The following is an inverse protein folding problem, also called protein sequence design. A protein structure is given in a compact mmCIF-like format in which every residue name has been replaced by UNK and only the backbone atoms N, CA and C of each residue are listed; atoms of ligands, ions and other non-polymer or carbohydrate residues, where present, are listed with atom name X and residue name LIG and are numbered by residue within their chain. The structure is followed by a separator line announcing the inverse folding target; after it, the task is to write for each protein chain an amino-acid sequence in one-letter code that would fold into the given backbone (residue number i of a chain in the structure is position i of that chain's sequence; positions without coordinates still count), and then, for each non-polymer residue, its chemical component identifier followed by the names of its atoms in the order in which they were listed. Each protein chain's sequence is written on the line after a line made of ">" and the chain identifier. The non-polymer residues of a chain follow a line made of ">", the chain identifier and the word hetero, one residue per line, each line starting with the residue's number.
data_IF_898556127938
#
_entry.id   IF_898556127938
#
_cell.length_a   1.000
_cell.length_b   1.000
_cell.length_c   1.000
_cell.angle_alpha   90.00
_cell.angle_beta   90.00
_cell.angle_gamma   90.00
#
_symmetry.space_group_name_H-M   'P 1'
#
loop_
_entity.id
_entity.type
_entity.pdbx_description
1 polymer ?
#
# COMPACT_ATOMS: atom_id res chain seq x y z
N UNK A 1 13.29 28.63 -24.12
CA UNK A 1 13.52 26.94 -23.87
C UNK A 1 13.43 26.56 -22.90
N UNK A 2 13.97 26.85 -21.46
CA UNK A 2 13.55 27.13 -20.23
C UNK A 2 12.13 26.92 -19.61
N UNK A 3 11.26 28.33 -20.09
CA UNK A 3 9.79 27.70 -20.02
C UNK A 3 8.70 27.02 -20.51
N UNK A 4 9.05 26.48 -21.56
CA UNK A 4 8.94 25.15 -22.51
C UNK A 4 8.84 24.17 -22.00
N UNK A 5 9.92 23.45 -20.92
CA UNK A 5 10.58 22.70 -20.78
C UNK A 5 10.25 22.90 -19.23
N UNK A 6 9.83 23.53 -18.75
CA UNK A 6 9.06 23.10 -17.22
C UNK A 6 7.86 22.88 -17.72
N UNK A 7 7.27 23.54 -18.46
CA UNK A 7 5.72 22.83 -18.70
C UNK A 7 5.59 21.83 -19.29
N UNK A 8 6.47 21.29 -20.03
CA UNK A 8 6.49 19.95 -20.34
C UNK A 8 6.20 18.61 -19.12
N UNK A 9 7.53 19.19 -18.56
CA UNK A 9 7.87 18.23 -17.16
C UNK A 9 6.93 18.44 -16.26
N UNK A 10 6.22 20.18 -16.17
CA UNK A 10 5.02 19.86 -14.97
C UNK A 10 3.69 19.23 -15.44
N UNK A 11 3.79 18.40 -16.53
CA UNK A 11 2.23 18.09 -17.68
C UNK A 11 2.08 16.58 -17.26
N UNK A 12 1.04 16.39 -16.46
CA UNK A 12 0.55 15.39 -15.74
C UNK A 12 0.08 14.34 -16.35
N UNK A 13 -0.68 14.48 -18.01
CA UNK A 13 -0.79 13.75 -19.13
C UNK A 13 0.28 13.05 -19.33
N UNK A 14 1.41 13.87 -19.35
CA UNK A 14 2.47 12.85 -19.97
C UNK A 14 3.43 12.20 -19.12
N UNK A 15 3.27 13.07 -17.59
CA UNK A 15 3.71 11.58 -16.70
C UNK A 15 2.93 10.71 -16.45
N UNK A 16 1.67 10.62 -16.89
CA UNK A 16 0.69 9.29 -16.69
C UNK A 16 0.90 8.37 -18.15
N UNK A 17 1.14 9.02 -19.63
CA UNK A 17 1.41 8.39 -20.50
C UNK A 17 3.09 7.54 -20.58
N UNK A 18 4.15 8.39 -19.72
CA UNK A 18 5.18 7.89 -19.69
C UNK A 18 5.30 6.34 -18.27
N UNK A 19 4.12 6.99 -17.20
CA UNK A 19 4.17 5.89 -16.94
C UNK A 19 3.20 4.58 -16.74
N UNK A 20 2.45 5.04 -17.70
CA UNK A 20 1.62 3.73 -18.68
C UNK A 20 2.74 2.75 -19.34
N UNK A 21 3.32 3.91 -20.01
CA UNK A 21 4.50 3.04 -21.45
C UNK A 21 5.37 2.27 -20.53
N UNK A 22 6.32 2.51 -19.63
CA UNK A 22 6.92 1.32 -19.54
C UNK A 22 6.58 0.81 -18.60
N UNK A 23 5.34 0.76 -17.64
CA UNK A 23 4.42 -0.74 -17.23
C UNK A 23 4.26 -1.77 -18.26
N UNK A 24 3.62 -1.09 -19.58
CA UNK A 24 3.04 -1.71 -20.45
C UNK A 24 4.39 -2.63 -21.11
N UNK A 25 5.52 -1.85 -21.39
CA UNK A 25 6.77 -2.23 -22.24
C UNK A 25 7.35 -3.18 -21.00
N UNK A 26 7.67 -2.74 -20.19
CA UNK A 26 8.10 -3.89 -18.88
C UNK A 26 7.39 -5.04 -19.35
N UNK A 27 6.11 -5.36 -18.95
CA UNK A 27 4.82 -6.62 -18.75
C UNK A 27 5.43 -7.24 -20.16
N UNK A 28 5.27 -6.16 -21.36
CA UNK A 28 5.33 -6.90 -22.58
C UNK A 28 6.88 -7.59 -22.82
N UNK A 29 8.36 -7.15 -22.22
CA UNK A 29 9.33 -7.45 -21.85
C UNK A 29 9.13 -8.87 -21.03
N UNK A 30 8.68 -8.99 -20.29
CA UNK A 30 8.51 -10.00 -19.05
C UNK A 30 7.37 -11.52 -19.51
N UNK A 31 6.74 -10.80 -20.29
CA UNK A 31 5.74 -11.57 -21.10
C UNK A 31 6.57 -12.87 -21.75
N UNK A 32 7.29 -12.33 -22.48
CA UNK A 32 7.97 -13.31 -23.89
C UNK A 32 9.32 -14.60 -23.40
N UNK A 33 9.33 -14.16 -21.90
CA UNK A 33 10.36 -14.47 -21.10
C UNK A 33 9.44 -15.77 -20.43
N UNK A 34 8.26 -15.79 -20.26
CA UNK A 34 7.32 -17.13 -19.69
C UNK A 34 6.97 -18.07 -20.56
N UNK A 35 7.13 -19.35 -20.08
CA UNK A 35 6.72 -20.01 -21.10
C UNK A 35 5.63 -20.54 -21.06
N UNK A 36 4.42 -20.50 -22.60
CA UNK A 36 3.49 -20.39 -22.86
C UNK A 36 2.30 -21.18 -22.38
N UNK A 37 2.89 -22.26 -21.87
CA UNK A 37 2.15 -23.34 -21.25
C UNK A 37 2.03 -23.14 -19.62
N UNK A 38 2.95 -22.04 -19.03
CA UNK A 38 2.91 -21.53 -17.27
C UNK A 38 2.00 -20.01 -17.26
N UNK A 39 1.54 -19.20 -18.63
CA UNK A 39 2.13 -18.01 -18.26
C UNK A 39 0.55 -17.73 -17.49
N UNK A 40 -0.31 -18.66 -17.87
CA UNK A 40 -2.05 -19.02 -17.06
C UNK A 40 -2.27 -19.52 -16.00
N UNK A 41 -1.21 -20.58 -15.54
CA UNK A 41 -1.19 -20.81 -14.20
C UNK A 41 -0.44 -20.31 -13.12
N UNK A 42 1.16 -20.29 -13.69
CA UNK A 42 2.00 -20.08 -12.19
C UNK A 42 1.83 -18.36 -11.29
N UNK A 43 1.05 -17.85 -12.11
CA UNK A 43 1.32 -16.46 -11.33
C UNK A 43 -0.43 -16.55 -10.16
N UNK A 44 -0.90 -17.22 -10.53
CA UNK A 44 -2.10 -17.72 -9.78
C UNK A 44 -2.21 -19.05 -8.71
N UNK A 45 -0.98 -19.61 -8.61
CA UNK A 45 -1.32 -20.91 -7.50
C UNK A 45 -0.60 -19.83 -6.07
N UNK A 46 -1.24 -18.80 -6.00
CA UNK A 46 -1.20 -18.02 -4.44
C UNK A 46 -2.46 -18.13 -4.22
N UNK A 47 -2.72 -18.09 -2.92
CA UNK A 47 -3.92 -17.67 -2.24
C UNK A 47 -5.27 -17.09 -2.97
N UNK A 48 -4.60 -15.87 -3.48
CA UNK A 48 -5.72 -15.27 -4.29
C UNK A 48 -6.22 -15.61 -5.44
N UNK A 49 -5.36 -16.37 -6.34
CA UNK A 49 -5.64 -16.84 -7.34
C UNK A 49 -6.46 -18.29 -6.97
N UNK A 50 -5.95 -19.39 -5.88
CA UNK A 50 -6.34 -20.54 -5.28
C UNK A 50 -8.29 -20.08 -4.78
N UNK A 51 -8.45 -18.92 -4.64
CA UNK A 51 -9.87 -18.55 -3.80
C UNK A 51 -10.86 -18.12 -4.98
N UNK A 52 -9.93 -17.17 -6.38
CA UNK A 52 -11.05 -16.48 -7.29
C UNK A 52 -11.11 -17.87 -8.16
N UNK A 53 -10.22 -19.08 -8.17
CA UNK A 53 -10.70 -20.57 -8.68
C UNK A 53 -12.01 -20.55 -8.52
N UNK A 54 -12.21 -20.57 -6.88
CA UNK A 54 -13.07 -21.17 -6.30
C UNK A 54 -14.59 -20.55 -6.48
N UNK A 55 -14.41 -19.41 -6.67
CA UNK A 55 -15.35 -18.84 -6.89
C UNK A 55 -15.76 -18.08 -8.10
N UNK A 56 -15.03 -18.27 -8.96
CA UNK A 56 -15.14 -18.40 -10.85
C UNK A 56 -15.84 -19.91 -10.96
N UNK A 57 -15.66 -20.69 -10.05
CA UNK A 57 -16.09 -22.21 -10.49
C UNK A 57 -17.81 -22.39 -9.54
N UNK A 58 -17.91 -21.39 -8.92
CA UNK A 58 -19.34 -21.31 -8.14
C UNK A 58 -19.39 -21.75 -6.67
N UNK A 59 -18.26 -22.03 -6.22
CA UNK A 59 -18.30 -23.24 -4.85
C UNK A 59 -17.78 -21.76 -3.73
N UNK A 60 -17.82 -20.50 -4.42
CA UNK A 60 -17.79 -19.74 -3.41
C UNK A 60 -16.50 -19.23 -2.60
N UNK A 61 -16.35 -18.41 -1.72
CA UNK A 61 -15.43 -17.36 -1.31
C UNK A 61 -14.62 -18.57 -0.33
N UNK A 62 -13.57 -19.65 -1.35
CA UNK A 62 -13.18 -20.78 -0.11
C UNK A 62 -12.19 -21.24 -1.14
N UNK A 63 -11.43 -21.81 -0.31
CA UNK A 63 -10.02 -22.45 -0.94
C UNK A 63 -8.57 -21.74 -1.05
N UNK A 64 -8.05 -21.84 -0.17
CA UNK A 64 -7.13 -20.62 -0.26
C UNK A 64 -5.76 -21.21 -0.81
N UNK A 65 -5.77 -22.69 -0.69
CA UNK A 65 -4.62 -23.58 -0.89
C UNK A 65 -5.00 -24.09 -2.79
N UNK A 66 -4.15 -24.85 -3.21
CA UNK A 66 -4.50 -25.65 -4.36
C UNK A 66 -5.50 -26.58 -4.01
N UNK A 67 -5.91 -27.21 -2.70
CA UNK A 67 -6.47 -28.14 -2.34
C UNK A 67 -8.18 -27.92 -1.96
N UNK A 68 -8.96 -28.11 -2.33
CA UNK A 68 -10.44 -27.44 -2.13
C UNK A 68 -10.55 -27.73 -0.69
N UNK A 69 -10.35 -26.82 0.05
CA UNK A 69 -10.86 -26.63 1.46
C UNK A 69 -11.57 -26.46 2.38
N UNK A 70 -12.35 -26.14 1.47
CA UNK A 70 -13.79 -25.43 2.01
C UNK A 70 -13.69 -23.64 1.91
N UNK A 71 -15.30 -22.97 2.87
CA UNK A 71 -14.82 -21.43 2.96
C UNK A 71 -13.96 -21.18 4.02
N UNK A 72 -12.99 -19.92 3.57
CA UNK A 72 -12.40 -19.18 4.13
C UNK A 72 -12.36 -17.87 4.74
N UNK A 73 -12.01 -17.25 5.02
CA UNK A 73 -11.87 -15.31 5.53
C UNK A 73 -10.17 -15.55 5.50
N UNK A 74 -9.64 -15.90 4.85
CA UNK A 74 -7.61 -15.99 4.72
C UNK A 74 -7.74 -14.34 3.79
N UNK A 75 -8.43 -14.08 2.98
CA UNK A 75 -8.00 -12.53 2.44
C UNK A 75 -9.48 -12.09 2.67
N UNK A 76 -9.25 -10.77 2.08
CA UNK A 76 -10.40 -9.60 2.24
C UNK A 76 -10.97 -10.10 0.28
N UNK A 77 -12.13 -9.51 0.44
CA UNK A 77 -12.44 -9.76 -0.62
C UNK A 77 -12.55 -9.55 -2.10
N UNK A 78 -12.09 -7.97 -1.98
CA UNK A 78 -12.61 -6.97 -3.25
C UNK A 78 -11.09 -7.76 -4.48
N UNK A 79 -10.28 -8.10 -3.95
CA UNK A 79 -8.98 -8.19 -4.82
C UNK A 79 -9.72 -10.20 -5.26
N UNK A 80 -9.98 -10.61 -4.27
CA UNK A 80 -9.93 -12.47 -5.46
C UNK A 80 -11.26 -12.09 -6.13
N UNK A 81 -12.35 -11.10 -5.74
CA UNK A 81 -13.33 -11.13 -6.39
C UNK A 81 -12.89 -10.58 -7.84
N UNK A 82 -12.08 -9.51 -7.88
CA UNK A 82 -11.91 -8.97 -9.17
C UNK A 82 -10.92 -10.30 -10.19
N UNK A 83 -9.97 -11.16 -9.33
CA UNK A 83 -9.57 -12.17 -9.85
C UNK A 83 -10.44 -12.51 -11.11
N UNK A 84 -11.71 -13.20 -10.18
CA UNK A 84 -12.65 -14.23 -10.28
C UNK A 84 -13.63 -13.65 -11.38
N UNK A 85 -13.73 -12.46 -11.84
CA UNK A 85 -14.44 -11.47 -12.77
C UNK A 85 -13.33 -11.78 -13.94
N UNK A 86 -11.99 -11.69 -13.66
CA UNK A 86 -11.27 -12.30 -14.81
C UNK A 86 -11.41 -13.47 -15.91
N UNK A 87 -11.27 -14.33 -14.23
CA UNK A 87 -11.52 -15.39 -14.99
C UNK A 87 -12.56 -15.75 -15.68
N UNK A 88 -13.89 -15.38 -14.99
CA UNK A 88 -15.22 -15.63 -15.51
C UNK A 88 -15.09 -15.13 -16.87
N UNK A 89 -14.34 -13.78 -17.56
CA UNK A 89 -14.75 -12.96 -18.76
C UNK A 89 -13.36 -13.75 -19.89
N UNK A 90 -12.47 -14.15 -19.19
CA UNK A 90 -11.40 -14.23 -20.18
C UNK A 90 -11.26 -16.20 -19.87
N UNK A 91 -11.90 -17.26 -19.22
CA UNK A 91 -11.01 -18.07 -18.81
C UNK A 91 -10.37 -18.25 -17.69
N UNK A 92 -10.66 -19.44 -16.68
CA UNK A 92 -10.01 -20.02 -15.82
C UNK A 92 -8.28 -20.49 -16.47
N UNK A 93 -7.52 -19.82 -15.79
CA UNK A 93 -6.05 -20.20 -15.86
C UNK A 93 -5.15 -20.02 -17.13
N UNK A 94 -6.34 -18.67 -17.98
CA UNK A 94 -5.87 -18.36 -19.63
C UNK A 94 -4.72 -17.32 -19.66
N UNK A 95 -3.97 -17.21 -20.42
CA UNK A 95 -3.01 -16.00 -20.87
C UNK A 95 -3.86 -14.53 -20.46
N UNK A 96 -5.34 -14.79 -21.16
CA UNK A 96 -6.05 -13.57 -21.54
C UNK A 96 -6.75 -12.87 -20.15
N UNK A 97 -7.14 -13.60 -19.01
CA UNK A 97 -7.09 -13.86 -17.81
C UNK A 97 -6.04 -12.89 -16.79
N UNK A 98 -5.06 -13.89 -16.78
CA UNK A 98 -3.20 -13.13 -16.77
C UNK A 98 -3.32 -11.96 -16.83
N UNK A 99 -3.34 -11.23 -18.26
CA UNK A 99 -3.08 -9.82 -18.79
C UNK A 99 -3.98 -8.67 -18.29
N UNK A 100 -5.54 -9.86 -18.68
CA UNK A 100 -6.51 -8.54 -17.77
C UNK A 100 -6.15 -8.10 -16.46
N UNK A 101 -5.73 -9.10 -15.48
CA UNK A 101 -5.18 -8.60 -13.92
C UNK A 101 -4.21 -7.94 -14.06
N UNK A 102 -2.87 -8.27 -15.07
CA UNK A 102 -1.88 -7.25 -14.96
C UNK A 102 -2.02 -5.97 -15.66
N UNK A 103 -2.93 -6.34 -16.29
CA UNK A 103 -3.54 -4.70 -17.02
C UNK A 103 -4.53 -3.35 -15.90
N UNK A 104 -4.95 -4.64 -14.99
CA UNK A 104 -5.81 -3.61 -13.83
C UNK A 104 -4.39 -2.90 -13.35
N UNK A 105 -3.36 -3.73 -12.78
CA UNK A 105 -2.36 -3.38 -11.38
C UNK A 105 -2.04 -2.53 -12.45
N UNK A 106 -1.27 -2.77 -13.45
CA UNK A 106 -0.73 -1.51 -14.30
C UNK A 106 -1.65 -0.31 -14.64
N UNK A 107 -2.67 0.22 -14.42
CA UNK A 107 -3.70 0.85 -14.39
C UNK A 107 -4.07 1.61 -13.23
N UNK A 108 -3.77 1.05 -11.84
CA UNK A 108 -3.95 1.02 -10.44
C UNK A 108 -2.74 1.45 -10.34
N UNK A 109 -0.97 1.12 -10.83
CA UNK A 109 -0.03 1.84 -10.80
C UNK A 109 0.17 3.21 -11.03
N UNK A 110 -0.23 3.29 -12.20
CA UNK A 110 -0.47 4.41 -13.14
C UNK A 110 -1.04 5.75 -12.64
N UNK A 111 -2.24 5.22 -12.50
CA UNK A 111 -3.27 6.36 -11.75
C UNK A 111 -2.96 6.40 -10.82
N UNK A 112 -1.95 6.19 -9.93
CA UNK A 112 -1.28 6.29 -8.29
C UNK A 112 -0.42 7.83 -9.14
N UNK A 113 -0.18 8.35 -9.89
CA UNK A 113 0.50 9.64 -10.07
C UNK A 113 0.00 10.62 -10.30
N UNK A 114 -1.29 10.41 -9.94
CA UNK A 114 -3.00 11.73 -10.15
C UNK A 114 -2.61 12.22 -9.09
N UNK A 115 -3.41 11.20 -7.80
CA UNK A 115 -3.74 11.48 -6.04
C UNK A 115 -2.31 12.09 -5.69
N UNK A 116 -1.09 11.63 -6.03
CA UNK A 116 0.52 12.05 -5.48
C UNK A 116 0.92 13.53 -6.39
N UNK A 117 0.50 13.72 -7.86
CA UNK A 117 0.73 15.20 -8.16
C UNK A 117 -0.44 16.02 -7.04
N UNK A 118 -1.36 15.74 -6.75
CA UNK A 118 -2.40 16.87 -5.67
C UNK A 118 -1.68 16.89 -4.91
N UNK A 119 -1.07 15.76 -3.85
CA UNK A 119 -1.07 15.57 -3.07
C UNK A 119 0.47 17.07 -3.07
N UNK A 120 1.27 16.56 -3.73
CA UNK A 120 2.51 17.58 -4.16
C UNK A 120 2.47 18.84 -4.55
N UNK A 121 1.59 18.90 -4.89
CA UNK A 121 1.09 20.60 -5.17
C UNK A 121 0.29 21.24 -3.62
N UNK A 122 0.14 20.07 -2.74
CA UNK A 122 -0.07 20.79 -0.89
C UNK A 122 0.96 21.21 -0.53
N UNK A 123 1.38 20.06 -0.71
CA UNK A 123 2.64 19.93 0.27
C UNK A 123 3.90 20.80 -0.14
N UNK A 124 4.43 21.18 -1.13
CA UNK A 124 5.31 22.12 -2.06
C UNK A 124 5.59 22.78 -3.08
N UNK A 125 4.20 23.11 -3.78
CA UNK A 125 4.03 23.76 -5.29
C UNK A 125 4.03 22.66 -6.27
N UNK A 126 4.03 22.96 -7.50
CA UNK A 126 4.33 22.64 -8.20
C UNK A 126 5.31 21.44 -8.97
N UNK A 127 6.55 21.68 -8.24
CA UNK A 127 7.92 21.37 -8.31
C UNK A 127 7.84 20.29 -7.62
N UNK A 128 7.25 20.05 -6.09
CA UNK A 128 7.47 18.99 -5.73
C UNK A 128 6.46 17.81 -6.45
N UNK A 129 5.33 18.17 -6.61
CA UNK A 129 4.25 17.93 -7.66
C UNK A 129 4.95 17.07 -8.68
N UNK A 130 5.27 17.56 -9.29
CA UNK A 130 5.68 17.15 -10.61
C UNK A 130 7.21 16.12 -10.49
N UNK A 131 7.78 16.61 -9.40
CA UNK A 131 8.97 15.51 -8.98
C UNK A 131 8.43 14.40 -8.57
N UNK A 132 7.69 14.54 -7.66
CA UNK A 132 7.20 12.94 -7.01
C UNK A 132 6.13 12.19 -7.83
N UNK A 133 5.68 12.70 -8.70
CA UNK A 133 4.79 11.69 -9.86
C UNK A 133 5.53 11.50 -10.70
N UNK A 134 6.89 11.96 -11.47
CA UNK A 134 8.18 11.61 -12.44
C UNK A 134 8.53 10.33 -11.23
N UNK A 135 9.30 10.58 -9.97
CA UNK A 135 9.91 9.53 -9.13
C UNK A 135 8.90 8.33 -9.50
N UNK A 136 7.73 8.71 -9.46
CA UNK A 136 7.01 7.09 -8.65
C UNK A 136 6.60 6.83 -10.61
N UNK A 137 6.71 7.39 -11.39
CA UNK A 137 6.31 6.66 -12.69
C UNK A 137 7.23 6.12 -13.51
N UNK A 138 8.70 6.04 -12.80
CA UNK A 138 10.11 5.52 -13.19
C UNK A 138 10.47 4.62 -11.80
N UNK A 139 10.08 4.68 -10.92
CA UNK A 139 10.46 3.78 -10.03
C UNK A 139 9.94 2.50 -10.23
N UNK A 140 11.40 1.48 -9.93
CA UNK A 140 11.30 0.12 -10.41
C UNK A 140 10.23 -0.61 -10.40
N UNK A 141 9.84 -0.45 -8.86
CA UNK A 141 8.81 -1.38 -7.83
C UNK A 141 8.00 -1.17 -8.89
N UNK A 142 7.14 -0.19 -9.06
CA UNK A 142 5.58 0.35 -9.60
C UNK A 142 6.15 -0.23 -11.09
N UNK A 143 6.73 -0.62 -11.53
CA UNK A 143 6.22 -1.09 -12.57
C UNK A 143 6.48 -3.03 -12.69
N UNK A 144 7.47 -3.06 -11.67
CA UNK A 144 7.64 -4.83 -11.52
C UNK A 144 6.33 -5.58 -10.85
N UNK A 145 6.37 -4.60 -9.61
CA UNK A 145 5.02 -5.74 -8.65
C UNK A 145 3.59 -5.54 -9.49
N UNK A 146 3.39 -4.50 -10.04
CA UNK A 146 2.19 -4.86 -11.36
C UNK A 146 1.65 -5.97 -11.95
N UNK A 147 2.95 -6.54 -12.48
CA UNK A 147 2.93 -7.71 -13.34
C UNK A 147 3.48 -9.12 -12.44
N UNK A 148 4.60 -8.71 -11.79
CA UNK A 148 4.67 -10.08 -10.57
C UNK A 148 3.74 -10.70 -9.76
N UNK A 149 2.90 -9.69 -9.46
CA UNK A 149 2.18 -9.91 -7.99
C UNK A 149 1.21 -10.19 -8.44
N UNK A 150 0.05 -11.05 -8.90
CA UNK A 150 -1.65 -11.16 -8.98
C UNK A 150 -1.95 -10.78 -6.97
N UNK A 151 -1.84 -9.86 -6.76
CA UNK A 151 -2.41 -9.15 -5.31
C UNK A 151 -2.53 -7.60 -5.63
N UNK A 152 -3.26 -7.79 -4.34
CA UNK A 152 -4.43 -5.93 -4.01
C UNK A 152 -3.03 -4.68 -3.70
N UNK A 153 -1.49 -5.03 -4.08
CA UNK A 153 -0.54 -4.40 -3.98
C UNK A 153 -0.98 -3.04 -4.67
N UNK A 154 -0.87 -2.75 -5.87
CA UNK A 154 -1.45 -1.55 -6.72
C UNK A 154 -2.10 -1.34 -6.22
N UNK A 155 -3.48 -1.83 -6.47
CA UNK A 155 -5.14 -1.14 -5.94
C UNK A 155 -4.22 -0.50 -4.18
N UNK A 156 -3.52 -1.25 -3.53
CA UNK A 156 -3.63 -0.77 -1.98
C UNK A 156 -2.50 0.64 -2.09
N UNK A 157 -1.58 0.77 -3.00
CA UNK A 157 -1.20 1.83 -3.56
C UNK A 157 -1.62 3.24 -3.64
N UNK A 158 -2.63 3.12 -4.84
CA UNK A 158 -3.77 4.10 -5.13
C UNK A 158 -4.79 4.17 -4.48
N UNK A 159 -5.09 3.64 -3.46
CA UNK A 159 -6.24 3.89 -2.40
C UNK A 159 -5.49 4.46 -1.75
N UNK A 160 -3.88 3.91 -0.85
CA UNK A 160 -3.70 5.04 0.04
C UNK A 160 -3.48 6.42 -0.62
N UNK A 161 -2.47 6.64 -1.45
CA UNK A 161 -2.61 8.17 -1.67
C UNK A 161 -3.71 8.55 -2.52
N UNK A 162 -5.35 8.28 -2.71
CA UNK A 162 -6.22 8.96 -2.16
C UNK A 162 -7.10 9.33 -1.13
N UNK A 163 -6.44 8.43 -0.18
CA UNK A 163 -6.59 8.69 1.24
C UNK A 163 -6.35 9.96 2.05
N UNK A 164 -4.67 9.34 1.88
CA UNK A 164 -4.10 10.81 1.87
C UNK A 164 -4.36 12.21 1.03
N UNK A 165 -4.31 12.16 -0.06
CA UNK A 165 -5.37 13.08 -0.54
C UNK A 165 -6.43 13.82 -0.09
N UNK A 166 -7.58 13.07 -0.43
CA UNK A 166 -8.63 13.48 0.52
C UNK A 166 -8.66 13.73 1.90
N UNK A 167 -7.63 13.09 2.98
CA UNK A 167 -7.06 13.85 4.20
C UNK A 167 -6.63 15.36 3.83
N UNK A 168 -6.05 15.30 2.96
CA UNK A 168 -5.23 16.91 3.59
C UNK A 168 -6.69 17.42 2.65
N UNK A 169 -7.13 17.29 1.78
CA UNK A 169 -8.72 17.96 1.37
C UNK A 169 -9.51 18.47 2.54
N UNK A 170 -9.81 17.49 3.55
CA UNK A 170 -10.86 17.57 4.59
C UNK A 170 -9.90 18.36 5.31
N UNK A 171 -9.00 18.39 6.22
CA UNK A 171 -7.93 19.28 7.20
C UNK A 171 -7.79 20.70 6.82
N UNK A 172 -7.91 20.97 4.95
CA UNK A 172 -7.60 22.50 4.73
C UNK A 172 -9.14 22.79 4.30
N UNK A 173 -9.59 22.20 4.68
CA UNK A 173 -11.25 22.86 4.19
C UNK A 173 -12.01 23.38 3.04
N UNK A 174 -12.69 23.45 2.31
CA UNK A 174 -12.88 24.24 0.56
C UNK A 174 -12.30 25.31 0.32
N UNK A 175 -10.91 25.58 1.02
CA UNK A 175 -10.29 26.61 0.63
C UNK A 175 -10.17 26.92 -1.05
N UNK A 176 -10.65 27.24 -1.61
CA UNK A 176 -10.40 27.89 -3.22
C UNK A 176 -9.78 28.92 -3.17
N UNK A 177 -9.02 28.61 -3.06
CA UNK A 177 -7.38 29.39 -3.71
C UNK A 177 -7.99 30.33 -4.80
N UNK A 178 -8.85 31.38 -5.15
CA UNK A 178 -9.08 32.00 -5.47
C UNK A 178 -8.04 32.93 -5.78
N UNK A 179 -6.68 32.23 -6.79
CA UNK A 179 -5.48 33.41 -7.09
C UNK A 179 -5.54 34.48 -8.09
N UNK A 180 -6.79 35.07 -7.96
CA UNK A 180 -7.55 35.73 -8.85
C UNK A 180 -7.65 37.88 -8.30
N UNK A 181 -7.65 37.36 -6.87
CA UNK A 181 -7.73 38.90 -6.18
C UNK A 181 -6.38 39.29 -5.17
N UNK A 182 -5.45 40.06 -5.59
CA UNK A 182 -4.45 40.07 -4.33
C UNK A 182 -4.44 41.64 -4.05
N UNK A 183 -5.83 41.96 -3.95
CA UNK A 183 -6.00 43.45 -3.54
C UNK A 183 -7.26 43.42 -2.97
N UNK A 184 -7.64 42.83 -1.86
CA UNK A 184 -8.38 42.54 -0.80
C UNK A 184 -7.98 41.78 0.46
N UNK A 185 -7.30 42.71 1.28
CA UNK A 185 -7.18 42.59 2.68
C UNK A 185 -8.23 42.29 3.32
N UNK A 186 -8.86 40.84 3.33
CA UNK A 186 -10.45 40.50 3.82
C UNK A 186 -10.20 39.29 4.11
N UNK A 187 -10.67 39.15 5.61
CA UNK A 187 -10.80 37.35 6.23
C UNK A 187 -10.94 36.49 5.42
N UNK A 188 -9.80 35.56 5.54
CA UNK A 188 -10.20 34.28 4.87
C UNK A 188 -11.10 33.45 6.13
N UNK A 189 -12.25 33.69 6.00
CA UNK A 189 -12.81 32.38 6.37
C UNK A 189 -13.03 31.05 5.77
N UNK A 190 -12.13 30.26 6.11
CA UNK A 190 -12.30 28.78 5.69
C UNK A 190 -13.23 28.44 6.19
N UNK A 191 -14.53 27.83 5.35
CA UNK A 191 -15.49 27.12 5.39
C UNK A 191 -15.30 25.62 5.91
N UNK A 192 -15.52 25.36 6.94
CA UNK A 192 -15.44 23.61 7.41
C UNK A 192 -15.88 22.59 6.07
N UNK A 193 -15.01 21.66 6.03
CA UNK A 193 -15.07 20.94 5.40
C UNK A 193 -16.49 20.55 4.65
N UNK A 194 -16.61 20.07 3.50
CA UNK A 194 -17.82 19.86 2.73
C UNK A 194 -18.68 18.59 3.66
N UNK A 195 -19.50 18.14 4.36
CA UNK A 195 -20.25 17.26 4.93
C UNK A 195 -19.75 16.12 3.84
N UNK A 196 -20.47 16.82 2.32
CA UNK A 196 -20.04 15.71 1.03
C UNK A 196 -18.83 15.18 1.24
N UNK A 197 -17.88 15.61 1.16
CA UNK A 197 -16.29 15.03 1.52
C UNK A 197 -16.02 14.08 2.34
N UNK A 198 -16.56 14.36 3.93
CA UNK A 198 -16.62 12.85 4.88
C UNK A 198 -17.69 11.89 4.44
N UNK A 199 -19.00 11.96 3.77
CA UNK A 199 -19.21 11.15 3.47
C UNK A 199 -19.00 9.76 1.69
N UNK A 200 -17.68 10.70 1.38
CA UNK A 200 -16.98 10.02 0.16
C UNK A 200 -15.86 9.71 0.99
N UNK A 201 -15.39 10.06 1.92
CA UNK A 201 -14.21 9.58 2.60
C UNK A 201 -14.77 8.03 3.36
N UNK A 202 -15.50 7.89 4.07
CA UNK A 202 -15.77 6.58 4.61
C UNK A 202 -16.32 5.34 3.84
N UNK A 203 -16.44 5.24 2.38
CA UNK A 203 -16.34 4.64 1.59
C UNK A 203 -15.19 4.10 0.94
N UNK A 204 -14.40 4.82 0.50
CA UNK A 204 -13.08 5.27 0.60
C UNK A 204 -12.53 4.50 1.60
N UNK A 205 -12.30 4.18 2.93
CA UNK A 205 -11.67 3.61 3.64
C UNK A 205 -12.58 2.02 3.74
N UNK A 206 -13.80 1.83 3.74
CA UNK A 206 -14.52 0.37 3.95
C UNK A 206 -13.72 0.16 2.76
N UNK A 207 -13.88 0.49 1.48
CA UNK A 207 -13.08 -0.04 0.43
C UNK A 207 -11.70 -0.56 0.44
N UNK A 208 -11.08 0.40 1.09
CA UNK A 208 -9.12 0.12 1.59
C UNK A 208 -9.36 -0.95 2.26
N UNK A 209 -9.89 -1.27 3.62
CA UNK A 209 -9.83 -2.06 4.59
C UNK A 209 -10.63 -3.23 3.82
N UNK A 210 -11.45 -3.33 2.51
CA UNK A 210 -12.33 -4.55 2.03
C UNK A 210 -11.18 -4.88 1.14
N UNK A 211 -10.12 -4.38 0.72
CA UNK A 211 -9.03 -4.92 -0.16
C UNK A 211 -7.70 -4.72 0.72
N UNK A 212 -7.67 -4.56 1.69
CA UNK A 212 -6.54 -4.74 2.53
C UNK A 212 -6.39 -4.20 3.63
N UNK A 213 -6.72 -4.87 5.53
CA UNK A 213 -6.99 -4.44 6.27
C UNK A 213 -5.68 -3.52 7.21
N UNK A 214 -4.45 -4.20 6.46
CA UNK A 214 -3.03 -3.70 7.13
C UNK A 214 -3.26 -1.95 6.76
N UNK A 215 -3.91 -1.50 5.67
CA UNK A 215 -3.87 -0.09 5.49
C UNK A 215 -4.75 0.60 7.02
N UNK A 216 -5.50 0.03 7.14
CA UNK A 216 -6.20 0.64 8.47
C UNK A 216 -5.57 1.12 9.56
N UNK A 217 -4.20 0.36 9.67
CA UNK A 217 -3.24 1.26 10.70
C UNK A 217 -3.37 2.60 10.56
N UNK A 218 -3.51 2.99 9.32
CA UNK A 218 -3.19 4.70 9.35
C UNK A 218 -4.34 5.30 9.63
N UNK A 219 -5.97 4.59 9.81
CA UNK A 219 -7.29 5.39 9.99
C UNK A 219 -7.00 6.22 10.86
N UNK A 220 -6.50 5.98 12.33
CA UNK A 220 -6.50 6.97 13.83
C UNK A 220 -5.96 8.14 13.36
N UNK A 221 -4.80 7.99 12.79
CA UNK A 221 -3.80 8.99 12.55
C UNK A 221 -4.09 10.17 11.47
N UNK A 222 -4.65 9.64 10.54
CA UNK A 222 -5.18 10.40 9.49
C UNK A 222 -6.65 11.36 9.68
N UNK A 223 -7.10 10.37 10.47
CA UNK A 223 -8.30 11.24 11.06
C UNK A 223 -7.98 11.82 12.25
N UNK A 224 -7.40 11.41 13.39
CA UNK A 224 -7.02 12.29 14.31
C UNK A 224 -6.26 13.53 13.28
N UNK A 225 -5.23 13.66 12.57
CA UNK A 225 -5.00 14.85 12.26
C UNK A 225 -5.37 15.64 11.08
N UNK A 226 -6.94 14.90 10.53
CA UNK A 226 -7.84 15.49 9.60
C UNK A 226 -8.69 16.49 10.80
N UNK A 227 -8.86 15.97 12.16
CA UNK A 227 -9.87 16.79 13.32
C UNK A 227 -8.86 18.02 13.79
N UNK A 228 -7.51 17.52 14.32
CA UNK A 228 -6.41 18.61 15.20
C UNK A 228 -6.16 19.63 14.22
N UNK A 229 -6.23 19.81 12.90
CA UNK A 229 -5.90 20.92 12.34
C UNK A 229 -6.60 21.89 12.13
N UNK A 230 -8.32 21.60 12.09
CA UNK A 230 -9.28 23.02 12.06
C UNK A 230 -9.17 23.11 13.12
N UNK A 231 -9.07 23.37 14.54
CA UNK A 231 -8.95 23.37 16.16
C UNK A 231 -7.97 24.49 16.15
N UNK A 232 -7.75 25.38 15.85
CA UNK A 232 -6.73 26.35 15.68
C UNK A 232 -7.46 27.11 16.84
N UNK A 233 -6.71 28.34 17.40
CA UNK A 233 -7.08 29.19 19.02
C UNK A 233 -8.28 29.64 18.51
N UNK A 234 -9.06 29.98 17.14
CA UNK A 234 -10.40 30.97 17.08
C UNK A 234 -11.44 30.43 17.00
N UNK A 235 -11.79 28.80 17.10
CA UNK A 235 -13.04 28.19 16.66
C UNK A 235 -12.82 27.09 17.89
N UNK A 236 -12.44 27.53 18.94
CA UNK A 236 -12.76 26.50 19.92
C UNK A 236 -14.31 26.32 20.68
N UNK A 237 -14.97 26.73 20.02
CA UNK A 237 -16.38 26.68 20.41
C UNK A 237 -17.49 25.85 19.23
N UNK A 238 -16.58 25.22 18.57
CA UNK A 238 -17.24 24.36 17.78
C UNK A 238 -16.50 22.80 17.58
N UNK A 239 -16.00 22.22 18.95
CA UNK A 239 -15.65 21.15 18.42
C UNK A 239 -16.68 19.89 18.46
N UNK A 240 -18.03 19.97 19.40
CA UNK A 240 -18.81 18.97 18.98
C UNK A 240 -19.07 18.75 17.47
N UNK A 241 -19.73 19.94 17.02
CA UNK A 241 -19.71 19.80 15.08
C UNK A 241 -18.33 19.28 14.55
N UNK A 242 -17.32 19.22 14.55
CA UNK A 242 -15.71 19.26 14.38
C UNK A 242 -15.77 17.18 14.25
N UNK A 243 -16.31 16.49 15.59
CA UNK A 243 -16.34 15.23 15.49
C UNK A 243 -17.53 14.68 14.32
N UNK A 244 -18.50 15.22 13.84
CA UNK A 244 -19.70 14.82 13.03
C UNK A 244 -18.93 14.01 12.31
N UNK A 245 -18.03 14.87 11.47
CA UNK A 245 -17.78 14.13 10.33
C UNK A 245 -16.91 13.19 9.88
N UNK A 246 -16.09 12.81 10.85
CA UNK A 246 -15.29 11.99 11.06
C UNK A 246 -15.83 10.59 11.54
N UNK A 247 -16.61 10.90 12.30
CA UNK A 247 -17.89 9.92 13.19
C UNK A 247 -18.87 9.26 12.06
N UNK A 248 -19.10 9.92 10.85
CA UNK A 248 -19.82 9.91 9.93
C UNK A 248 -18.98 8.76 8.86
N UNK A 249 -17.61 9.09 8.77
CA UNK A 249 -16.60 8.70 8.00
C UNK A 249 -16.51 6.94 8.67
N UNK A 250 -16.10 7.07 9.48
CA UNK A 250 -15.88 5.79 10.38
C UNK A 250 -17.09 5.12 10.12
N UNK A 251 -18.17 5.34 10.61
CA UNK A 251 -19.60 4.78 10.52
C UNK A 251 -19.61 4.35 9.20
N UNK A 252 -19.79 4.85 8.38
CA UNK A 252 -19.78 4.76 6.93
C UNK A 252 -18.76 3.36 6.33
N UNK A 253 -17.43 3.31 6.94
CA UNK A 253 -16.34 2.58 6.88
C UNK A 253 -16.60 1.42 7.47
N UNK A 254 -17.07 1.58 8.52
CA UNK A 254 -17.81 0.32 9.13
C UNK A 254 -18.56 -0.68 8.63
N UNK A 255 -19.65 0.17 8.11
CA UNK A 255 -20.98 0.01 7.33
C UNK A 255 -21.06 -0.94 5.84
N UNK A 256 -19.70 -0.14 5.38
CA UNK A 256 -19.16 -1.25 4.17
C UNK A 256 -18.68 -2.12 4.88
N UNK A 257 -17.91 -2.71 5.90
CA UNK A 257 -17.44 -3.87 6.12
C UNK A 257 -18.56 -4.63 7.03
N UNK A 258 -19.67 -4.34 7.41
CA UNK A 258 -20.58 -5.27 7.94
C UNK A 258 -21.11 -6.76 7.02
N UNK A 259 -21.70 -6.83 5.99
CA UNK A 259 -21.73 -7.76 5.03
C UNK A 259 -20.61 -8.54 5.17
N UNK A 260 -19.39 -8.20 5.13
CA UNK A 260 -18.58 -8.99 4.84
C UNK A 260 -18.08 -9.67 6.34
N UNK A 261 -18.28 -9.05 7.92
CA UNK A 261 -17.83 -9.39 8.81
C UNK A 261 -19.13 -10.55 9.10
N UNK A 262 -20.21 -9.95 8.73
CA UNK A 262 -21.43 -10.80 8.97
C UNK A 262 -21.16 -12.37 8.14
N UNK A 263 -21.25 -12.48 7.08
CA UNK A 263 -20.63 -13.54 6.47
C UNK A 263 -20.04 -14.46 6.92
N UNK A 264 -18.62 -14.37 7.33
CA UNK A 264 -17.45 -14.75 8.24
C UNK A 264 -17.95 -15.07 9.59
N UNK A 265 -19.28 -14.41 10.14
CA UNK A 265 -19.71 -14.92 11.38
C UNK A 265 -20.39 -16.08 11.15
N UNK A 266 -21.04 -16.19 10.20
CA UNK A 266 -21.90 -17.09 9.67
C UNK A 266 -21.54 -18.73 9.35
N UNK A 267 -20.43 -18.19 8.42
CA UNK A 267 -19.91 -19.23 8.44
C UNK A 267 -18.84 -19.99 9.39
N UNK A 268 -18.31 -19.01 10.17
CA UNK A 268 -17.06 -19.45 10.98
C UNK A 268 -17.65 -19.76 12.36
N UNK A 269 -19.30 -19.20 12.67
CA UNK A 269 -18.89 -19.03 14.13
C UNK A 269 -18.46 -18.29 15.12
N UNK A 270 -17.24 -17.56 14.06
CA UNK A 270 -16.51 -16.60 15.40
C UNK A 270 -16.74 -15.12 14.68
N UNK A 271 -15.76 -14.26 15.79
CA UNK A 271 -15.98 -13.00 15.03
C UNK A 271 -14.53 -12.59 14.38
N UNK A 272 -15.16 -12.70 12.79
CA UNK A 272 -13.90 -12.25 12.24
C UNK A 272 -13.98 -11.25 11.32
N UNK A 273 -13.78 -9.97 11.89
CA UNK A 273 -14.31 -8.61 10.90
C UNK A 273 -13.81 -8.71 9.54
N UNK A 274 -12.67 -9.25 9.26
CA UNK A 274 -11.95 -8.77 7.77
C UNK A 274 -11.42 -9.62 7.02
N UNK A 275 -10.41 -10.39 7.89
CA UNK A 275 -9.53 -11.66 7.40
C UNK A 275 -8.40 -12.30 8.63
N UNK A 276 -8.65 -13.82 8.47
CA UNK A 276 -7.98 -14.37 9.70
C UNK A 276 -7.03 -14.62 9.90
N UNK A 277 -6.06 -14.46 8.68
CA UNK A 277 -4.79 -15.21 8.56
C UNK A 277 -3.16 -14.03 9.36
N UNK A 278 -3.89 -13.07 9.67
CA UNK A 278 -2.83 -12.64 11.01
C UNK A 278 -2.06 -13.47 11.68
N UNK A 279 -2.29 -14.43 12.43
CA UNK A 279 -1.96 -15.64 13.66
C UNK A 279 -0.62 -16.43 12.18
N UNK A 280 -1.08 -16.61 11.27
CA UNK A 280 -0.39 -17.46 9.89
C UNK A 280 0.73 -16.92 9.95
N UNK A 281 0.41 -15.27 9.29
CA UNK A 281 1.50 -14.35 9.11
C UNK A 281 2.65 -14.23 9.98
N UNK A 282 1.91 -13.96 11.46
CA UNK A 282 2.94 -14.01 12.39
C UNK A 282 3.77 -14.92 12.73
N UNK A 283 3.36 -16.45 12.47
CA UNK A 283 4.06 -17.58 12.38
C UNK A 283 5.12 -17.93 11.79
N UNK A 284 5.00 -17.41 10.24
CA UNK A 284 5.68 -17.38 9.32
C UNK A 284 6.86 -16.25 9.56
N UNK A 285 6.74 -15.44 10.33
CA UNK A 285 7.79 -15.01 10.55
C UNK A 285 8.58 -15.30 11.99
N UNK A 286 8.15 -15.99 12.81
CA UNK A 286 8.14 -16.53 14.18
C UNK A 286 8.21 -17.76 14.41
N UNK A 287 8.93 -18.78 14.43
CA UNK A 287 9.03 -20.05 14.26
C UNK A 287 10.12 -20.92 14.42
N UNK A 288 10.34 -22.14 14.58
CA UNK A 288 11.75 -23.13 15.32
C UNK A 288 12.02 -23.28 14.00
N UNK A 289 11.81 -23.36 12.70
CA UNK A 289 12.06 -23.64 11.70
C UNK A 289 13.03 -21.94 11.11
N UNK A 290 13.01 -21.62 11.38
CA UNK A 290 13.99 -20.20 10.90
C UNK A 290 15.44 -20.26 10.81
N UNK A 291 15.55 -20.14 9.49
CA UNK A 291 17.05 -20.68 9.42
C UNK A 291 17.63 -19.42 8.73
N UNK A 292 18.77 -18.82 9.77
CA UNK A 292 19.56 -17.72 10.11
C UNK A 292 20.02 -17.09 8.91
N UNK A 293 19.48 -17.39 7.37
CA UNK A 293 20.18 -17.11 6.17
C UNK A 293 18.77 -17.15 5.51
N UNK A 294 17.52 -17.28 5.84
CA UNK A 294 16.47 -17.10 4.91
C UNK A 294 15.31 -16.55 5.82
N UNK A 295 14.87 -15.00 5.76
CA UNK A 295 14.08 -14.84 6.70
C UNK A 295 12.63 -15.16 6.31
N UNK A 296 12.14 -16.37 5.67
CA UNK A 296 10.74 -15.81 4.95
C UNK A 296 9.58 -17.52 5.09
N UNK A 297 10.50 -18.03 4.60
CA UNK A 297 9.86 -19.24 4.22
C UNK A 297 10.19 -20.52 4.75
N UNK A 298 9.82 -21.42 4.95
CA UNK A 298 10.02 -22.80 5.33
C UNK A 298 10.49 -23.31 4.04
N UNK A 299 11.35 -24.26 4.45
CA UNK A 299 12.30 -24.49 3.22
C UNK A 299 10.96 -25.84 2.71
N UNK A 300 11.42 -25.80 1.49
CA UNK A 300 10.12 -26.49 -0.23
C UNK A 300 9.41 -27.45 0.36
N UNK A 301 9.16 -28.18 1.45
CA UNK A 301 8.12 -29.20 1.97
C UNK A 301 6.90 -28.07 3.06
N UNK A 302 7.07 -27.64 3.89
CA UNK A 302 5.70 -27.28 4.84
C UNK A 302 4.88 -27.35 4.11
N UNK A 303 4.55 -26.38 3.01
CA UNK A 303 3.58 -26.68 2.44
C UNK A 303 2.20 -27.92 2.55
N UNK A 304 2.56 -28.76 2.45
CA UNK A 304 1.73 -30.12 2.32
C UNK A 304 1.55 -30.65 3.59
N UNK A 305 1.98 -30.23 4.42
CA UNK A 305 1.91 -30.53 5.56
C UNK A 305 1.02 -29.09 6.57
N UNK A 306 1.56 -28.34 6.43
CA UNK A 306 0.42 -27.32 6.18
C UNK A 306 -0.76 -27.31 5.86
N UNK A 307 -1.16 -27.39 4.84
CA UNK A 307 -1.94 -27.93 4.11
C UNK A 307 -2.78 -28.60 4.81
N UNK A 308 -2.24 -30.18 5.35
CA UNK A 308 -3.08 -31.50 5.54
C UNK A 308 -3.25 -30.34 6.92
N UNK A 309 -2.53 -30.34 7.75
CA UNK A 309 -3.12 -29.73 9.39
C UNK A 309 -4.37 -28.70 8.60
N UNK A 310 -4.34 -27.74 8.16
CA UNK A 310 -5.35 -26.59 7.72
C UNK A 310 -6.43 -27.59 7.65
N UNK A 311 -6.80 -28.17 6.50
CA UNK A 311 -8.29 -29.52 6.16
C UNK A 311 -8.62 -30.35 7.48
N UNK A 312 -7.36 -30.91 8.12
CA UNK A 312 -7.99 -31.69 9.72
C UNK A 312 -8.37 -30.51 10.53
N UNK A 313 -7.51 -29.35 11.07
CA UNK A 313 -7.79 -28.64 11.66
C UNK A 313 -9.20 -27.62 11.51
N UNK A 314 -9.60 -27.38 10.73
CA UNK A 314 -10.13 -26.14 9.95
C UNK A 314 -9.16 -24.68 10.41
N UNK A 315 -9.81 -23.51 9.56
CA UNK A 315 -9.23 -22.74 9.56
C UNK A 315 -9.10 -21.50 10.73
N UNK A 316 -9.97 -21.95 11.69
CA UNK A 316 -10.20 -20.90 12.66
C UNK A 316 -9.03 -21.81 14.04
N UNK A 317 -9.26 -23.25 13.77
CA UNK A 317 -8.41 -23.81 15.07
C UNK A 317 -6.69 -23.83 14.35
N UNK A 318 -6.64 -23.67 12.92
CA UNK A 318 -5.29 -23.53 12.53
C UNK A 318 -4.84 -22.17 12.75
N UNK A 319 -5.47 -21.18 12.77
CA UNK A 319 -5.28 -19.76 13.14
C UNK A 319 -4.58 -19.85 14.15
N UNK A 320 -5.65 -20.51 15.38
CA UNK A 320 -5.02 -20.71 16.75
C UNK A 320 -3.80 -20.94 17.31
N UNK A 321 -3.41 -21.96 16.70
CA UNK A 321 -2.23 -22.97 16.64
C UNK A 321 -1.03 -22.30 16.18
N UNK A 322 -1.40 -21.74 14.90
CA UNK A 322 -0.25 -21.06 14.37
C UNK A 322 -0.04 -19.80 15.37
N UNK A 323 -1.28 -18.94 15.93
CA UNK A 323 -0.83 -17.52 17.08
C UNK A 323 0.20 -18.21 18.19
N UNK A 324 -0.49 -19.57 18.60
CA UNK A 324 0.70 -20.35 19.96
C UNK A 324 1.90 -20.38 19.57
N UNK A 325 1.90 -20.86 18.54
CA UNK A 325 2.87 -21.44 18.31
C UNK A 325 3.84 -19.93 18.16
N UNK A 326 3.79 -19.16 17.50
CA UNK A 326 3.96 -17.52 17.04
C UNK A 326 4.78 -17.08 18.43
N UNK A 327 3.84 -16.89 19.37
CA UNK A 327 3.60 -15.84 20.64
C UNK A 327 5.04 -16.91 21.66
N UNK A 328 4.96 -18.39 21.45
CA UNK A 328 5.25 -19.41 22.43
C UNK A 328 6.82 -19.06 21.94
N UNK A 329 7.26 -18.79 20.49
CA UNK A 329 8.55 -18.97 20.27
C UNK A 329 9.33 -17.24 20.20
N UNK A 330 8.42 -16.35 20.64
CA UNK A 330 8.44 -14.78 20.80
C UNK A 330 9.31 -14.88 22.06
N UNK A 331 8.10 -15.74 22.89
CA UNK A 331 8.41 -15.37 24.43
C UNK A 331 9.96 -16.59 24.76
N UNK A 332 10.02 -17.59 24.37
CA UNK A 332 10.98 -18.38 24.26
C UNK A 332 12.44 -17.81 23.89
N UNK A 333 12.46 -16.99 22.78
CA UNK A 333 13.84 -16.24 21.90
C UNK A 333 13.50 -15.02 22.26
N UNK A 334 13.35 -14.00 22.95
CA UNK A 334 13.61 -12.70 22.81
C UNK A 334 14.97 -12.16 22.25
N UNK A 335 16.31 -12.31 22.54
CA UNK A 335 17.03 -11.81 22.21
C UNK A 335 17.06 -12.01 20.28
N UNK A 336 16.57 -13.36 19.77
CA UNK A 336 16.67 -13.61 18.92
C UNK A 336 15.39 -12.70 17.92
N UNK A 337 14.46 -12.42 18.47
CA UNK A 337 13.37 -11.56 18.00
C UNK A 337 13.56 -9.92 17.95
N UNK A 338 14.84 -9.43 18.87
CA UNK A 338 15.65 -8.10 18.35
C UNK A 338 16.13 -8.27 17.32
N UNK A 339 17.11 -9.20 17.34
CA UNK A 339 17.72 -9.30 15.94
C UNK A 339 16.77 -9.44 14.38
N UNK A 340 15.73 -10.05 14.71
CA UNK A 340 14.91 -10.28 13.54
C UNK A 340 14.11 -8.87 13.25
N UNK A 341 13.63 -8.35 14.41
CA UNK A 341 13.37 -7.06 13.96
C UNK A 341 14.24 -6.33 13.48
N UNK A 342 15.61 -6.47 13.45
CA UNK A 342 16.28 -5.37 12.78
C UNK A 342 16.79 -5.89 11.71
N UNK A 343 16.38 -7.17 11.08
CA UNK A 343 17.12 -7.77 9.97
C UNK A 343 15.74 -7.15 8.97
N UNK A 344 14.45 -7.46 9.61
CA UNK A 344 13.07 -6.67 8.85
C UNK A 344 13.17 -5.59 8.81
N UNK A 345 13.34 -4.54 9.47
CA UNK A 345 14.02 -3.39 9.52
C UNK A 345 14.53 -3.31 7.99
N UNK A 346 15.89 -3.75 8.10
CA UNK A 346 16.66 -3.30 6.90
C UNK A 346 15.98 -3.52 5.71
N UNK A 347 15.40 -4.78 5.38
CA UNK A 347 14.85 -5.60 4.59
C UNK A 347 13.29 -4.80 3.87
N UNK A 348 13.19 -3.89 4.88
CA UNK A 348 11.73 -3.43 4.68
C UNK A 348 12.83 -1.65 3.91
N UNK A 349 13.24 -1.68 4.32
CA UNK A 349 13.73 0.21 3.75
C UNK A 349 14.67 -0.44 2.31
N UNK A 350 15.68 -1.67 2.05
CA UNK A 350 16.70 -1.78 1.46
C UNK A 350 15.99 -2.69 0.29
N UNK A 351 14.83 -3.73 0.69
CA UNK A 351 14.84 -4.82 -0.39
C UNK A 351 15.94 -6.23 -0.10
N UNK A 352 16.76 -5.59 0.68
CA UNK A 352 17.68 -6.77 1.18
C UNK A 352 17.27 -8.21 1.62
N UNK A 353 16.88 -8.58 1.82
CA UNK A 353 16.18 -9.91 2.40
C UNK A 353 17.36 -10.40 2.98
N UNK A 354 18.32 -10.94 2.39
CA UNK A 354 19.67 -11.56 2.97
C UNK A 354 20.35 -10.40 3.17
N UNK A 355 22.03 -10.78 3.63
CA UNK A 355 22.80 -10.01 4.09
C UNK A 355 23.47 -9.85 2.79
N UNK A 356 24.30 -8.94 2.73
CA UNK A 356 25.16 -8.11 1.81
C UNK A 356 25.57 -8.84 0.46
N UNK A 357 26.02 -9.60 0.72
CA UNK A 357 26.21 -11.11 -0.58
C UNK A 357 24.86 -11.06 -1.44
N UNK A 358 23.90 -11.29 -0.80
CA UNK A 358 22.50 -10.87 -1.94
C UNK A 358 22.82 -10.24 -2.75
N UNK A 359 22.96 -9.19 -2.35
CA UNK A 359 22.94 -8.02 -3.43
C UNK A 359 24.64 -7.73 -4.48
N UNK A 360 25.61 -8.53 -4.07
CA UNK A 360 26.65 -9.14 -5.16
C UNK A 360 26.13 -10.39 -5.92
N UNK A 361 25.62 -11.18 -5.32
CA UNK A 361 25.40 -12.59 -6.10
C UNK A 361 23.99 -12.36 -6.69
N UNK A 362 23.25 -10.88 -7.05
CA UNK A 362 22.18 -10.73 -7.77
C UNK A 362 22.84 -10.82 -9.05
N UNK A 363 22.12 -11.63 -10.03
CA UNK A 363 22.56 -11.99 -11.46
C UNK A 363 22.28 -11.04 -12.39
N UNK A 364 21.07 -10.24 -11.88
CA UNK A 364 20.02 -9.57 -12.55
C UNK A 364 20.19 -7.83 -12.43
N UNK A 365 20.74 -7.29 -13.61
CA UNK A 365 20.83 -6.00 -12.89
C UNK A 365 19.62 -5.18 -12.73
N UNK A 366 18.33 -5.71 -13.12
CA UNK A 366 17.21 -5.31 -12.76
C UNK A 366 17.04 -5.21 -11.74
N UNK A 367 17.37 -6.31 -10.42
CA UNK A 367 17.09 -6.39 -9.32
C UNK A 367 17.85 -5.17 -8.49
N UNK A 368 19.31 -5.86 -9.16
CA UNK A 368 20.70 -4.28 -8.67
C UNK A 368 19.71 -2.87 -8.74
N UNK A 369 19.47 -2.36 -10.02
CA UNK A 369 18.70 -1.03 -9.64
C UNK A 369 17.89 -0.67 -8.79
N UNK A 370 16.61 -1.97 -9.28
CA UNK A 370 15.44 -1.68 -7.80
C UNK A 370 15.82 -1.66 -6.16
N UNK A 371 16.79 -3.08 -5.46
CA UNK A 371 17.28 -2.34 -4.71
C UNK A 371 18.01 -0.83 -3.97
N UNK A 372 18.91 -0.71 -5.57
CA UNK A 372 19.26 0.39 -5.12
C UNK A 372 18.67 1.68 -5.15
N UNK A 373 17.51 1.86 -6.02
CA UNK A 373 15.78 2.77 -6.12
C UNK A 373 15.43 2.60 -4.71
N UNK A 374 15.32 1.67 -3.76
CA UNK A 374 14.61 1.32 -2.91
C UNK A 374 15.71 1.66 -1.58
N UNK A 375 16.67 1.58 -1.66
CA UNK A 375 17.62 2.35 -0.34
C UNK A 375 17.83 4.00 -0.83
N UNK A 376 17.68 4.30 -1.81
CA UNK A 376 18.00 6.03 -2.20
C UNK A 376 16.53 6.05 -1.87
N UNK A 377 15.58 6.03 -2.46
CA UNK A 377 14.02 6.10 -1.52
C UNK A 377 14.18 6.44 -0.28
N UNK A 378 14.35 5.27 0.28
CA UNK A 378 14.50 5.68 1.97
C UNK A 378 15.42 6.22 2.72
N UNK A 379 16.57 6.77 1.96
CA UNK A 379 16.80 7.96 2.46
C UNK A 379 16.22 9.20 2.46
N UNK A 380 15.79 9.65 0.75
CA UNK A 380 15.66 10.54 0.80
C UNK A 380 13.88 11.05 0.92
N UNK A 381 13.48 9.80 1.62
CA UNK A 381 12.04 9.81 2.13
C UNK A 381 12.65 10.53 3.98
N UNK A 382 13.32 10.04 4.42
CA UNK A 382 14.32 10.24 5.96
C UNK A 382 14.16 11.68 5.55
N UNK A 383 15.03 11.96 4.67
CA UNK A 383 15.45 13.81 4.65
C UNK A 383 14.23 14.46 3.97
N UNK A 384 13.36 14.10 3.47
CA UNK A 384 11.97 14.96 3.02
C UNK A 384 11.46 15.05 4.80
N UNK A 385 11.26 14.31 5.51
CA UNK A 385 10.86 14.33 6.91
C UNK A 385 11.28 15.90 7.11
N UNK A 386 12.58 15.36 7.73
CA UNK A 386 13.65 16.42 8.24
C UNK A 386 13.42 17.85 7.44
N UNK A 387 13.43 18.01 6.29
CA UNK A 387 12.82 19.04 5.67
C UNK A 387 11.48 19.99 5.48
N UNK A 388 10.69 18.86 6.08
CA UNK A 388 9.18 19.23 5.89
C UNK A 388 9.06 19.71 7.28
N UNK A 389 9.64 19.10 8.73
CA UNK A 389 9.51 19.61 9.97
C UNK A 389 10.56 20.97 10.08
N UNK A 390 11.96 21.06 9.22
CA UNK A 390 12.41 22.19 9.35
C UNK A 390 11.19 23.55 8.41
N UNK A 391 10.21 23.13 7.79
CA UNK A 391 9.64 24.38 7.09
C UNK A 391 8.69 24.01 7.93
N UNK A 392 8.29 23.37 8.84
CA UNK A 392 7.41 23.95 9.95
C UNK A 392 5.99 23.78 9.17
N UNK A 393 5.88 22.66 8.29
CA UNK A 393 5.14 22.12 7.24
C UNK A 393 4.24 21.84 8.55
N UNK A 394 2.93 22.14 8.53
CA UNK A 394 1.56 21.62 8.89
C UNK A 394 1.46 20.52 8.24
N UNK A 395 1.97 19.63 6.77
CA UNK A 395 2.19 18.35 6.67
C UNK A 395 2.74 17.39 6.87
N UNK A 396 4.21 18.05 7.70
CA UNK A 396 5.22 16.97 8.08
C UNK A 396 4.24 15.81 8.99
N UNK A 397 3.53 16.16 10.30
CA UNK A 397 3.14 14.95 11.01
C UNK A 397 2.45 13.76 10.09
N UNK A 398 1.26 14.12 9.51
CA UNK A 398 0.60 13.22 8.48
C UNK A 398 1.87 12.30 7.40
N UNK A 399 2.11 12.89 6.75
CA UNK A 399 3.17 12.17 5.61
C UNK A 399 4.42 11.42 6.56
N UNK A 400 4.94 11.88 7.59
CA UNK A 400 6.07 11.38 8.23
C UNK A 400 5.47 10.21 8.99
N UNK A 401 3.82 9.60 9.63
CA UNK A 401 3.16 8.94 9.91
C UNK A 401 3.25 7.46 8.98
N UNK A 402 3.39 7.61 8.04
CA UNK A 402 3.63 6.27 6.76
C UNK A 402 4.83 5.85 7.18
N UNK A 403 5.99 6.34 6.90
CA UNK A 403 6.90 5.39 7.10
C UNK A 403 7.17 4.88 8.52
N UNK A 404 6.86 5.86 9.84
CA UNK A 404 7.12 5.46 11.07
C UNK A 404 6.13 4.41 11.24
N UNK A 405 5.20 4.50 11.46
CA UNK A 405 3.87 3.73 11.69
C UNK A 405 3.14 2.88 11.04
N UNK A 406 3.03 2.61 9.73
CA UNK A 406 2.79 1.74 8.56
C UNK A 406 3.13 -0.07 8.67
N UNK A 407 4.99 0.15 8.62
CA UNK A 407 6.00 -0.56 8.75
C UNK A 407 6.32 -1.56 9.78
N UNK A 408 4.90 -1.08 11.27
CA UNK A 408 5.35 -1.90 12.68
C UNK A 408 4.81 -3.01 12.73
N UNK A 409 3.68 -3.50 11.71
CA UNK A 409 2.96 -4.53 11.35
C UNK A 409 4.17 -5.81 11.18
N UNK A 410 4.75 -5.41 10.01
CA UNK A 410 5.51 -6.12 9.07
C UNK A 410 7.09 -6.15 9.94
N UNK A 411 7.49 -5.59 10.56
CA UNK A 411 8.05 -5.86 11.78
C UNK A 411 8.19 -7.08 12.70
N UNK A 412 7.24 -7.21 12.92
CA UNK A 412 6.63 -8.17 14.15
C UNK A 412 6.05 -9.32 13.17
N UNK A 413 5.39 -8.80 12.32
CA UNK A 413 5.51 -10.32 11.02
C UNK A 413 6.36 -10.76 10.63
N UNK A 414 6.17 -10.55 9.15
CA UNK A 414 7.95 -10.54 7.96
C UNK A 414 7.65 -9.85 7.22
N UNK A 415 8.61 -9.00 6.68
CA UNK A 415 8.80 -7.87 5.74
C UNK A 415 9.31 -8.11 4.04
N UNK A 416 8.73 -7.46 3.64
CA UNK A 416 9.14 -7.84 2.29
C UNK A 416 8.95 -6.34 1.24
N UNK A 417 9.62 -6.09 0.10
CA UNK A 417 8.95 -4.88 -0.11
C UNK A 417 7.47 -4.89 -1.03
N UNK A 418 7.37 -5.72 -1.40
CA UNK A 418 5.49 -5.77 -1.46
C UNK A 418 4.61 -5.19 -0.41
N UNK A 419 5.04 -5.54 0.72
CA UNK A 419 4.09 -5.50 2.46
C UNK A 419 4.64 -3.51 2.17
N UNK A 420 5.73 -2.96 1.80
CA UNK A 420 5.45 -1.57 1.86
C UNK A 420 5.65 -1.08 0.84
N UNK A 421 4.94 -1.29 -0.62
CA UNK A 421 4.48 -0.89 -1.82
C UNK A 421 3.11 0.50 -1.61
N UNK A 422 2.52 0.03 -0.98
CA UNK A 422 0.94 0.30 -0.49
C UNK A 422 1.51 2.26 0.02
N UNK A 423 2.91 2.27 0.99
CA UNK A 423 3.54 3.16 1.10
C UNK A 423 4.09 3.94 0.27
N UNK A 424 5.04 3.51 -0.94
CA UNK A 424 5.93 4.12 -1.75
C UNK A 424 5.63 5.04 -2.68
N UNK A 425 4.43 5.48 -2.86
CA UNK A 425 3.83 6.65 -3.62
C UNK A 425 4.32 7.68 -2.46
N UNK A 426 3.80 7.52 -1.01
CA UNK A 426 4.33 8.77 0.11
C UNK A 426 5.48 8.63 0.29
N UNK A 427 6.51 7.72 -0.17
CA UNK A 427 7.81 7.38 0.10
C UNK A 427 8.40 8.48 -1.13
N UNK A 428 8.18 8.02 -2.38
CA UNK A 428 8.88 8.88 -3.58
C UNK A 428 8.03 10.65 -3.38
N UNK A 429 6.66 10.97 -2.84
CA UNK A 429 6.39 12.16 -2.10
C UNK A 429 7.38 13.21 -1.47
N UNK A 430 8.05 11.88 0.05
CA UNK A 430 8.71 12.48 0.49
C UNK A 430 9.95 13.42 -0.07
N UNK A 431 10.48 12.22 -1.04
CA UNK A 431 11.98 11.74 -1.50
C UNK A 431 12.09 13.54 -2.89
N UNK A 432 10.52 13.47 -3.10
CA UNK A 432 10.69 14.66 -3.90
C UNK A 432 10.72 16.09 -3.29
N UNK A 433 10.28 15.89 -2.02
CA UNK A 433 10.33 17.55 -1.09
C UNK A 433 12.03 17.61 -0.59
N UNK A 434 12.66 16.18 -0.26
CA UNK A 434 14.39 16.36 -0.37
C UNK A 434 15.27 17.17 -1.43
N UNK A 435 14.26 16.63 -2.50
CA UNK A 435 15.36 17.07 -4.01
C UNK A 435 14.79 18.25 -4.39
N UNK A 436 13.48 18.65 -3.94
CA UNK A 436 13.03 20.28 -4.20
C UNK A 436 13.83 21.19 -3.20
N UNK A 437 14.09 20.77 -1.96
CA UNK A 437 15.14 21.82 -1.09
C UNK A 437 16.51 22.25 -1.65
N UNK A 438 16.99 20.72 -2.26
CA UNK A 438 18.24 20.40 -2.43
C UNK A 438 18.43 21.63 -3.71
N UNK A 439 17.42 21.38 -4.98
CA UNK A 439 17.48 22.06 -5.86
C UNK A 439 17.06 23.80 -5.75
N UNK A 440 16.38 24.30 -4.65
CA UNK A 440 16.41 25.85 -4.60
C UNK A 440 17.73 26.08 -3.61
N UNK A 441 17.90 25.36 -2.65
CA UNK A 441 19.22 25.71 -2.23
C UNK A 441 20.75 26.08 -3.44
N UNK A 442 20.74 25.35 -4.40
CA UNK A 442 21.52 25.49 -5.35
C UNK A 442 21.51 26.79 -5.90
N UNK A 443 20.08 27.50 -6.33
CA UNK A 443 19.82 28.73 -6.43
C UNK A 443 20.43 29.92 -5.91
N UNK A 444 20.28 29.83 -4.39
CA UNK A 444 21.41 31.04 -3.73
C UNK A 444 23.03 30.48 -3.44
N UNK A 445 23.61 31.09 -4.81
CA UNK A 445 24.15 32.30 -4.53
C UNK A 445 24.51 32.99 -5.76
N UNK A 446 24.63 34.46 -5.72
CA UNK A 446 25.05 34.97 -6.33
C UNK A 446 24.94 35.65 -8.29
N UNK A 447 23.18 35.87 -8.11
CA UNK A 447 22.21 36.23 -9.08
C UNK A 447 21.91 37.55 -8.65
#
# INVERSE_FOLDING_TARGET
>A
MKRRFYKIATCLPLILIVALGLRLGFAWDQERKIPRDLVGLVPFLQETGNIAFSIAQGHGFGSPYWQETGPTAWLTPVYPYLVAGAYRLFGIHTPHAFFAVVLLNILFSAATCIPIFYVGKRVGRVAVASIAAWLWAVFPNAWIIPFEWVWDTSLSALLMAMILWATLRLADGDARTDYSDSNRAGSTTTKPASRRLWCWYGPLWGFALMTNPSLGVMLPFLIGWAVYRPLRPHEQNQGRALLKGPALAIGVAILCCVPWTVRNYVVFHRFIPLRSNFAFELWLGNNDNFDSQSQIVPPANPEREEIRNYIHMGETAFMQDKWNKAVSFMRSHPKLELILLGRRFVAMWTGMEKPVDGFLDSDSFLTRIALLSNFLAAIGAFCGIIVLFSWRSPYALPLAAFPIVFPVVYYVTHASLRYRHPIDPIIMLLTAVAIAQALDRRRLPGE
#
